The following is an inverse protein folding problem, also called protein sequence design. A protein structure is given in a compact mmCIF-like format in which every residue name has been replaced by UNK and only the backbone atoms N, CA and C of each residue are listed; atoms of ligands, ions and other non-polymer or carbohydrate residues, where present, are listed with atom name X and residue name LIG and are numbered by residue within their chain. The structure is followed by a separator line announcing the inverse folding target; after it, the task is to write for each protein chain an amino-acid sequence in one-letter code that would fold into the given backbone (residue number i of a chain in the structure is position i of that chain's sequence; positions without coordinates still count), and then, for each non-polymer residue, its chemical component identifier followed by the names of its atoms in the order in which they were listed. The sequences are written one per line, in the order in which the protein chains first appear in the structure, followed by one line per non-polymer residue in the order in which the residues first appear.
data_IF_207695109488
#
_entry.id   IF_207695109488
#
_cell.length_a   1.000
_cell.length_b   1.000
_cell.length_c   1.000
_cell.angle_alpha   90.00
_cell.angle_beta   90.00
_cell.angle_gamma   90.00
#
_symmetry.space_group_name_H-M   'P 1'
#
loop_
_entity.id
_entity.type
_entity.pdbx_description
1 polymer ?
#
# COMPACT_ATOMS: atom_id res chain seq x y z
N UNK A 1 -33.17 -3.23 3.57
CA UNK A 1 -31.95 -3.69 2.87
C UNK A 1 -30.79 -2.13 3.29
N UNK A 2 -29.69 -2.33 4.07
CA UNK A 2 -28.80 -1.51 4.53
C UNK A 2 -27.68 -1.20 3.35
N UNK A 3 -27.84 0.37 3.57
CA UNK A 3 -27.29 1.16 1.88
C UNK A 3 -25.33 0.89 2.57
N UNK A 4 -24.68 0.56 1.68
CA UNK A 4 -23.25 0.24 2.04
C UNK A 4 -22.63 1.68 2.36
N UNK A 5 -22.00 2.28 2.82
CA UNK A 5 -20.88 2.52 2.94
C UNK A 5 -19.62 3.05 1.71
N UNK A 6 -19.88 2.94 1.07
CA UNK A 6 -18.91 3.46 -0.38
C UNK A 6 -17.85 4.42 0.09
N UNK A 7 -18.69 5.64 0.70
CA UNK A 7 -17.30 6.49 0.87
C UNK A 7 -16.14 6.75 1.67
N UNK A 8 -15.73 6.09 1.84
CA UNK A 8 -14.28 5.53 2.72
C UNK A 8 -13.05 4.53 1.88
N UNK A 9 -13.49 4.03 0.81
CA UNK A 9 -12.24 3.46 0.13
C UNK A 9 -11.11 4.38 -0.22
N UNK A 10 -9.94 4.22 0.29
CA UNK A 10 -8.30 4.71 0.10
C UNK A 10 -7.95 3.63 -0.08
N UNK A 11 -7.05 3.07 -1.16
CA UNK A 11 -5.92 2.78 -1.30
C UNK A 11 -4.38 3.38 -0.61
N UNK A 12 -3.91 2.60 0.26
CA UNK A 12 -2.67 2.91 1.03
C UNK A 12 -1.34 2.12 0.95
N UNK A 13 -0.43 2.86 0.35
CA UNK A 13 0.50 2.37 -0.31
C UNK A 13 1.59 2.58 0.70
N UNK A 14 1.07 2.97 2.45
CA UNK A 14 1.88 3.05 3.42
C UNK A 14 1.90 2.05 4.43
N UNK A 15 1.58 1.13 3.61
CA UNK A 15 1.63 -0.52 5.05
C UNK A 15 2.72 -0.91 4.92
N UNK A 16 3.70 0.20 5.61
CA UNK A 16 5.12 -0.87 6.60
C UNK A 16 4.98 -1.39 7.82
N UNK A 17 3.42 -1.63 8.37
CA UNK A 17 3.05 -2.50 9.01
C UNK A 17 1.94 -3.40 8.47
N UNK A 18 1.61 -4.01 9.66
CA UNK A 18 0.32 -4.54 9.27
C UNK A 18 -0.75 -4.58 10.28
N UNK A 19 -1.97 -4.36 9.28
CA UNK A 19 -3.33 -3.70 9.88
C UNK A 19 -4.02 -4.86 10.09
N UNK A 20 -4.47 -5.37 11.69
CA UNK A 20 -5.49 -6.64 12.10
C UNK A 20 -6.14 -6.16 13.09
N UNK A 21 -7.74 -5.11 12.89
CA UNK A 21 -8.74 -4.64 13.44
C UNK A 21 -9.18 -6.48 13.68
N UNK A 22 -9.27 -5.88 14.49
CA UNK A 22 -10.17 -7.20 15.08
C UNK A 22 -9.75 -8.85 15.36
N UNK A 23 -8.00 -8.38 15.29
CA UNK A 23 -7.27 -10.04 15.58
C UNK A 23 -7.09 -9.84 17.08
N UNK A 24 -7.06 -11.38 17.13
CA UNK A 24 -6.70 -11.90 18.71
C UNK A 24 -5.06 -11.89 18.69
N UNK A 25 -4.33 -11.13 19.13
CA UNK A 25 -3.17 -10.71 19.37
C UNK A 25 -2.61 -11.76 20.01
N UNK A 26 -2.67 -12.78 21.36
CA UNK A 26 -3.00 -13.79 21.94
C UNK A 26 -2.45 -14.95 20.99
N UNK A 27 -2.64 -15.30 19.96
CA UNK A 27 -2.52 -16.32 18.60
C UNK A 27 -1.49 -15.82 17.90
N UNK A 28 -0.97 -14.99 17.64
CA UNK A 28 0.00 -14.60 16.79
C UNK A 28 1.21 -15.51 16.70
N UNK A 29 2.37 -15.98 18.22
CA UNK A 29 2.71 -16.83 18.23
C UNK A 29 2.81 -18.06 17.70
N UNK A 30 1.48 -18.51 17.63
CA UNK A 30 1.26 -19.78 17.05
C UNK A 30 0.23 -20.16 16.28
N UNK A 31 0.45 -19.05 15.27
CA UNK A 31 -0.75 -18.95 14.31
C UNK A 31 -0.51 -19.71 13.22
N UNK A 32 0.50 -19.23 12.52
CA UNK A 32 1.26 -20.00 11.32
C UNK A 32 1.64 -21.64 11.51
N UNK A 33 1.55 -21.82 12.93
CA UNK A 33 2.14 -22.88 13.65
C UNK A 33 0.38 -23.89 13.48
N UNK A 34 -0.65 -23.53 13.27
CA UNK A 34 -1.94 -23.98 13.41
C UNK A 34 -2.77 -24.37 12.39
N UNK A 35 -2.57 -25.48 12.09
CA UNK A 35 -2.98 -26.53 10.27
C UNK A 35 -4.49 -25.87 10.48
N UNK A 36 -5.01 -25.75 11.46
CA UNK A 36 -6.66 -25.29 10.83
C UNK A 36 -6.79 -23.38 10.86
N UNK A 37 -6.55 -23.59 9.63
CA UNK A 37 -6.99 -22.24 9.14
C UNK A 37 -8.36 -21.67 9.33
N UNK A 38 -8.49 -20.56 9.69
CA UNK A 38 -9.90 -19.85 9.66
C UNK A 38 -10.04 -18.37 9.16
N UNK A 39 -10.87 -18.01 8.77
CA UNK A 39 -11.03 -16.52 8.91
C UNK A 39 -10.35 -15.48 9.36
N UNK A 40 -9.10 -15.76 10.51
CA UNK A 40 -8.36 -14.68 10.87
C UNK A 40 -7.10 -14.89 10.09
N UNK A 41 -6.64 -16.07 10.06
CA UNK A 41 -5.50 -16.45 8.54
C UNK A 41 -5.92 -15.88 7.29
N UNK A 42 -7.04 -15.75 6.82
CA UNK A 42 -6.95 -14.96 5.54
C UNK A 42 -6.94 -13.54 5.58
N UNK A 43 -7.56 -13.11 6.63
CA UNK A 43 -7.12 -11.54 7.45
C UNK A 43 -5.35 -11.46 7.34
N UNK A 44 -5.15 -11.99 7.99
CA UNK A 44 -3.59 -11.72 8.17
C UNK A 44 -2.84 -11.77 6.59
N UNK A 45 -3.02 -13.12 6.32
CA UNK A 45 -2.08 -13.44 4.90
C UNK A 45 -2.57 -12.36 4.09
N UNK A 46 -3.67 -11.75 3.70
CA UNK A 46 -3.85 -10.81 2.85
C UNK A 46 -3.30 -9.56 3.18
N UNK A 47 -3.33 -9.25 3.88
CA UNK A 47 -2.74 -7.80 5.04
C UNK A 47 -0.96 -7.96 5.29
N UNK A 48 -0.48 -9.40 5.13
CA UNK A 48 0.97 -9.70 4.77
C UNK A 48 1.13 -9.36 3.86
N UNK A 49 0.50 -9.67 2.70
CA UNK A 49 0.86 -9.33 1.40
C UNK A 49 0.77 -7.92 1.14
N UNK A 50 -0.22 -7.12 1.85
CA UNK A 50 0.23 -5.66 1.41
C UNK A 50 1.72 -5.19 2.10
N UNK A 51 1.94 -5.60 3.01
CA UNK A 51 3.02 -5.63 3.77
C UNK A 51 4.46 -5.88 2.86
N UNK A 52 4.20 -7.18 2.36
CA UNK A 52 4.94 -7.72 1.24
C UNK A 52 5.52 -6.71 0.05
N UNK A 53 4.51 -6.44 -0.51
CA UNK A 53 4.18 -5.51 -1.62
C UNK A 53 4.72 -4.61 -1.40
N UNK A 54 4.68 -3.46 0.00
CA UNK A 54 6.03 -2.50 0.29
C UNK A 54 7.13 -2.62 0.27
N UNK A 55 7.88 -4.42 1.00
CA UNK A 55 9.05 -4.71 0.98
C UNK A 55 9.62 -5.42 0.50
N UNK A 56 8.99 -5.72 -0.60
CA UNK A 56 9.67 -6.94 -1.37
C UNK A 56 9.32 -6.34 -2.61
N UNK A 57 8.87 -5.13 -3.14
CA UNK A 57 8.65 -5.42 -5.06
C UNK A 57 9.30 -3.61 -4.89
N UNK A 58 9.64 -3.68 -6.52
CA UNK A 58 10.39 -1.66 -7.11
C UNK A 58 9.13 -1.15 -6.60
N UNK A 59 7.76 -1.36 -6.91
CA UNK A 59 6.97 -0.56 -6.93
C UNK A 59 7.19 0.25 -5.37
N UNK A 60 6.88 -0.88 -3.79
CA UNK A 60 6.97 -0.34 -3.10
C UNK A 60 8.18 0.05 -2.18
N UNK A 61 9.50 -0.33 -2.64
CA UNK A 61 10.39 0.96 -2.47
C UNK A 61 10.73 2.03 -3.08
N UNK A 62 10.18 2.54 -4.15
CA UNK A 62 9.84 3.73 -4.56
C UNK A 62 8.76 4.53 -3.76
N UNK A 63 7.94 3.65 -3.88
CA UNK A 63 6.88 4.43 -2.49
C UNK A 63 7.68 4.49 -1.31
N UNK A 64 8.49 3.79 -0.70
CA UNK A 64 9.01 4.12 0.55
C UNK A 64 9.98 5.50 0.62
N UNK A 65 10.36 5.91 -0.46
CA UNK A 65 11.64 6.46 -0.93
C UNK A 65 10.42 8.33 -1.18
N UNK A 66 9.64 7.73 -1.80
CA UNK A 66 8.35 9.47 -2.10
C UNK A 66 7.57 9.16 -0.71
N UNK A 67 7.29 8.35 -0.04
CA UNK A 67 6.36 8.74 1.69
C UNK A 67 7.10 9.32 2.24
N UNK A 68 8.68 8.86 2.70
CA UNK A 68 9.29 9.41 3.78
C UNK A 68 10.76 9.97 3.13
N UNK A 69 11.18 9.76 2.25
CA UNK A 69 12.33 10.63 2.00
C UNK A 69 12.30 11.77 1.28
N UNK A 70 11.80 12.14 0.34
CA UNK A 70 11.56 12.52 -0.77
C UNK A 70 10.32 13.90 -0.08
N UNK A 71 9.39 13.51 0.60
CA UNK A 71 8.43 14.11 1.59
C UNK A 71 9.83 15.40 2.67
N UNK A 72 10.47 14.08 3.70
CA UNK A 72 10.97 14.73 4.81
C UNK A 72 11.89 15.63 4.23
N UNK A 73 12.84 15.40 2.95
CA UNK A 73 14.02 16.42 2.47
C UNK A 73 13.02 17.84 2.26
N UNK A 74 11.94 17.93 1.03
CA UNK A 74 11.54 18.76 1.06
C UNK A 74 11.08 20.07 1.83
N UNK A 75 11.05 19.17 3.29
CA UNK A 75 10.60 20.23 4.58
C UNK A 75 11.47 20.25 5.15
N UNK A 76 12.70 19.19 5.39
CA UNK A 76 13.77 20.20 6.04
C UNK A 76 14.33 21.22 5.07
N UNK A 77 14.37 21.18 3.64
CA UNK A 77 15.64 22.39 3.00
C UNK A 77 14.36 22.99 2.52
N UNK A 78 13.23 23.36 3.16
CA UNK A 78 12.43 24.72 3.35
C UNK A 78 12.45 24.97 4.41
N UNK A 79 12.69 24.92 5.39
CA UNK A 79 12.84 25.15 7.08
C UNK A 79 14.12 25.21 7.28
N UNK A 80 15.00 24.98 6.49
CA UNK A 80 16.36 25.55 6.55
C UNK A 80 16.67 26.87 5.63
N UNK A 81 16.07 26.53 4.86
CA UNK A 81 16.28 28.09 4.09
C UNK A 81 15.28 29.07 4.12
N UNK A 82 14.83 28.92 5.02
CA UNK A 82 13.67 30.36 5.03
C UNK A 82 13.63 30.21 7.01
N UNK A 83 15.04 29.78 7.36
CA UNK A 83 15.28 29.84 8.94
C UNK A 83 13.72 29.79 9.77
N UNK A 84 12.83 28.69 9.26
CA UNK A 84 11.58 28.64 9.87
C UNK A 84 11.87 27.89 11.34
N UNK A 85 11.45 28.64 12.47
CA UNK A 85 11.58 27.87 13.36
C UNK A 85 10.27 26.66 13.95
N UNK A 86 10.02 26.62 12.70
CA UNK A 86 9.11 25.14 12.41
C UNK A 86 7.96 25.72 11.35
N UNK A 87 7.39 24.41 11.27
CA UNK A 87 6.22 25.02 9.93
C UNK A 87 5.16 25.78 10.93
N UNK A 88 4.44 27.07 10.38
CA UNK A 88 3.44 27.60 11.17
C UNK A 88 2.21 27.48 10.16
N UNK A 89 1.90 26.65 10.96
CA UNK A 89 0.08 26.67 10.94
C UNK A 89 -0.63 27.38 10.13
N UNK A 90 -0.95 27.31 8.77
CA UNK A 90 -1.48 28.32 8.03
C UNK A 90 0.17 28.25 7.14
N UNK A 91 0.57 27.63 6.90
CA UNK A 91 1.80 27.59 5.85
C UNK A 91 1.22 27.91 3.93
N UNK A 92 -0.18 27.77 4.53
CA UNK A 92 -0.84 27.95 2.97
C UNK A 92 -1.06 29.81 2.90
N UNK A 93 -0.87 30.61 3.80
CA UNK A 93 -1.18 32.05 4.09
C UNK A 93 0.39 32.12 3.92
N UNK A 94 1.34 31.98 3.85
CA UNK A 94 2.58 32.32 3.66
C UNK A 94 3.47 32.40 2.67
N UNK A 95 4.03 33.21 1.70
CA UNK A 95 4.26 33.04 0.55
C UNK A 95 5.69 32.49 0.65
N UNK A 96 6.28 32.43 1.27
CA UNK A 96 7.53 31.80 1.86
C UNK A 96 7.27 30.06 1.39
N UNK A 97 6.30 29.37 2.00
CA UNK A 97 5.63 28.21 1.89
C UNK A 97 5.14 27.74 0.79
N UNK A 98 4.46 28.80 -0.17
CA UNK A 98 4.62 27.97 -1.75
C UNK A 98 5.15 27.04 -2.35
N UNK A 99 6.47 27.20 -2.46
CA UNK A 99 7.23 26.52 -2.86
C UNK A 99 7.20 25.13 -2.56
N UNK A 100 6.99 25.01 -1.02
CA UNK A 100 6.62 23.55 -0.65
C UNK A 100 5.71 23.12 -0.64
N UNK A 101 4.54 23.78 -0.66
CA UNK A 101 2.90 23.29 -1.11
C UNK A 101 2.88 22.86 -2.70
N UNK A 102 3.19 23.49 -3.05
CA UNK A 102 3.66 23.49 -4.75
C UNK A 102 4.68 21.83 -4.96
N UNK A 103 5.72 21.53 -4.35
CA UNK A 103 6.69 20.63 -4.82
C UNK A 103 5.31 19.35 -4.35
N UNK A 104 5.39 19.63 -2.91
CA UNK A 104 3.94 18.42 -2.39
C UNK A 104 2.90 18.17 -3.22
N UNK A 105 2.06 19.41 -3.50
CA UNK A 105 1.01 18.92 -4.59
C UNK A 105 1.52 17.97 -5.71
N UNK A 106 2.93 18.02 -6.56
CA UNK A 106 2.75 17.36 -7.57
C UNK A 106 3.49 15.81 -6.81
N UNK A 107 4.14 16.09 -6.07
CA UNK A 107 4.47 14.28 -5.34
C UNK A 107 3.24 13.76 -4.72
N UNK A 108 1.82 14.51 -4.55
CA UNK A 108 0.48 14.19 -3.89
C UNK A 108 -0.27 13.93 -5.20
N UNK A 109 -0.03 15.01 -6.76
CA UNK A 109 -0.55 14.23 -7.63
C UNK A 109 0.09 13.14 -7.88
N UNK A 110 1.16 12.44 -7.87
CA UNK A 110 1.42 11.30 -8.55
C UNK A 110 1.25 10.20 -7.90
N UNK A 111 0.76 10.52 -6.44
CA UNK A 111 0.21 9.48 -5.46
C UNK A 111 -1.33 9.55 -5.42
N UNK A 112 -2.25 10.43 -5.88
CA UNK A 112 -3.27 10.13 -5.63
C UNK A 112 -4.04 9.63 -7.32
N UNK A 113 -2.85 9.93 -8.62
CA UNK A 113 -3.63 9.17 -9.69
C UNK A 113 -3.63 7.49 -8.84
N UNK A 114 -3.27 7.06 -7.82
CA UNK A 114 -3.12 5.30 -7.59
C UNK A 114 -4.57 5.24 -7.28
N UNK A 115 -5.69 5.83 -7.30
CA UNK A 115 -6.59 5.62 -6.43
C UNK A 115 -7.29 5.14 -8.22
N UNK A 116 -8.57 4.27 -7.47
CA UNK A 116 -9.74 3.69 -8.88
C UNK A 116 -10.98 4.59 -8.61
N UNK A 117 -11.38 5.29 -9.22
CA UNK A 117 -12.52 6.20 -9.49
C UNK A 117 -13.69 5.68 -8.69
N UNK A 118 -13.98 6.70 -7.33
CA UNK A 118 -15.51 5.88 -6.88
C UNK A 118 -16.41 6.06 -7.10
N UNK A 119 -16.90 7.05 -8.19
CA UNK A 119 -18.10 7.26 -9.03
C UNK A 119 -18.43 5.43 -9.59
N UNK A 120 -17.06 5.18 -11.02
CA UNK A 120 -17.36 3.80 -11.12
C UNK A 120 -17.55 2.95 -10.26
N UNK A 121 -16.92 2.79 -8.94
CA UNK A 121 -17.73 1.47 -8.07
C UNK A 121 -18.79 1.82 -7.45
N UNK A 122 -19.28 3.02 -7.13
CA UNK A 122 -20.95 3.25 -7.48
C UNK A 122 -21.38 3.10 -8.32
N UNK A 123 -21.89 3.49 -9.14
CA UNK A 123 -22.42 3.30 -10.35
C UNK A 123 -22.51 1.51 -10.60
N UNK A 124 -21.38 1.07 -10.90
CA UNK A 124 -21.16 -0.18 -10.75
C UNK A 124 -22.60 -0.93 -9.85
N UNK A 125 -22.24 -0.68 -8.78
CA UNK A 125 -22.79 -1.19 -8.15
C UNK A 125 -24.49 -1.06 -7.98
N UNK A 126 -24.50 0.33 -8.21
CA UNK A 126 -25.81 0.69 -8.60
C UNK A 126 -26.63 -0.02 -10.39
N UNK A 127 -25.42 -0.44 -11.07
CA UNK A 127 -25.84 -1.57 -12.11
C UNK A 127 -26.88 -2.45 -11.60
N UNK A 128 -27.63 -3.07 -12.69
CA UNK A 128 -28.60 -4.63 -12.66
C UNK A 128 -27.77 -5.56 -12.25
N UNK A 129 -26.50 -5.61 -13.65
CA UNK A 129 -25.74 -6.88 -13.41
C UNK A 129 -24.63 -6.52 -12.50
N UNK A 130 -24.03 -5.43 -11.57
CA UNK A 130 -23.44 -5.33 -11.05
C UNK A 130 -21.94 -5.49 -11.29
N UNK A 131 -21.84 -4.64 -12.50
CA UNK A 131 -20.50 -4.96 -14.23
C UNK A 131 -20.76 -4.09 -14.52
N UNK A 132 -19.43 -3.83 -15.22
CA UNK A 132 -19.06 -2.87 -16.57
C UNK A 132 -18.72 -3.85 -17.57
N UNK A 133 -18.13 -3.32 -18.67
CA UNK A 133 -17.04 -3.74 -19.47
C UNK A 133 -16.34 -2.34 -19.92
N UNK A 134 -14.55 -3.27 -20.38
CA UNK A 134 -13.32 -2.44 -20.49
C UNK A 134 -13.83 -1.99 -22.52
N UNK A 135 -14.34 -0.60 -22.68
CA UNK A 135 -14.24 -0.09 -24.10
C UNK A 135 -12.94 -0.09 -24.81
N UNK A 136 -11.95 -0.01 -24.16
CA UNK A 136 -10.73 0.50 -24.12
C UNK A 136 -9.36 0.69 -23.09
N UNK A 137 -8.22 0.18 -23.48
CA UNK A 137 -6.95 0.25 -22.59
C UNK A 137 -5.98 0.88 -23.73
N UNK A 138 -5.70 2.28 -23.07
CA UNK A 138 -4.65 2.89 -24.11
C UNK A 138 -3.34 3.27 -22.67
N UNK A 139 -2.16 3.14 -23.93
CA UNK A 139 -0.86 3.83 -23.14
C UNK A 139 -0.72 4.96 -23.47
N UNK A 140 -0.66 6.04 -22.60
CA UNK A 140 -1.02 7.68 -22.86
C UNK A 140 0.38 8.31 -22.41
N UNK A 141 1.16 8.96 -22.99
CA UNK A 141 2.14 10.01 -22.50
C UNK A 141 1.67 11.41 -21.52
N UNK A 142 1.67 11.11 -20.10
CA UNK A 142 1.25 12.45 -19.42
C UNK A 142 2.84 13.08 -18.74
N UNK A 143 2.95 14.41 -18.72
CA UNK A 143 3.95 15.08 -17.87
C UNK A 143 3.64 15.49 -16.75
N UNK A 144 4.73 15.16 -16.17
CA UNK A 144 4.93 15.14 -14.70
C UNK A 144 6.27 16.08 -14.51
N UNK A 145 5.86 17.47 -14.24
CA UNK A 145 7.10 18.41 -13.92
C UNK A 145 7.53 18.98 -15.39
N UNK A 146 9.16 18.46 -15.24
CA UNK A 146 9.82 18.82 -16.76
C UNK A 146 10.13 17.23 -17.41
N UNK A 147 9.63 15.91 -16.72
CA UNK A 147 9.35 14.89 -17.60
C UNK A 147 7.70 14.11 -18.19
N UNK A 148 8.12 13.07 -18.76
CA UNK A 148 7.02 12.35 -19.05
C UNK A 148 6.72 10.67 -18.48
N UNK A 149 5.69 10.43 -18.08
CA UNK A 149 5.35 9.61 -18.00
C UNK A 149 4.35 8.48 -18.50
N UNK A 150 4.68 7.38 -19.13
CA UNK A 150 3.47 6.43 -19.55
C UNK A 150 2.39 6.35 -18.67
N UNK A 151 1.23 5.78 -18.77
CA UNK A 151 0.09 5.55 -17.77
C UNK A 151 -0.96 4.62 -18.43
N UNK A 152 -1.67 4.22 -17.83
CA UNK A 152 -2.92 3.06 -18.38
C UNK A 152 -3.87 3.82 -18.32
N UNK A 153 -4.12 4.36 -19.45
CA UNK A 153 -6.03 4.95 -19.24
C UNK A 153 -6.81 3.57 -19.77
N UNK A 154 -8.01 3.47 -19.13
CA UNK A 154 -9.18 2.48 -18.89
C UNK A 154 -10.29 3.26 -19.40
N UNK A 155 -11.18 2.70 -20.51
CA UNK A 155 -12.52 3.64 -20.78
C UNK A 155 -13.45 2.63 -20.45
N UNK A 156 -14.31 2.75 -20.17
CA UNK A 156 -15.38 1.87 -19.54
C UNK A 156 -16.65 2.07 -20.24
N UNK A 157 -17.19 0.80 -20.30
CA UNK A 157 -18.72 1.04 -21.27
C UNK A 157 -19.98 0.32 -20.34
N UNK A 158 -20.73 0.18 -20.70
CA UNK A 158 -21.90 -0.42 -20.05
C UNK A 158 -22.74 0.40 -18.31
N UNK A 159 -22.23 1.27 -18.33
CA UNK A 159 -22.62 2.18 -16.89
C UNK A 159 -23.50 3.46 -17.71
N UNK A 160 -23.83 4.41 -16.71
CA UNK A 160 -24.76 5.18 -17.21
C UNK A 160 -24.01 6.50 -17.75
N UNK A 161 -22.89 6.62 -17.10
CA UNK A 161 -21.95 7.97 -17.42
C UNK A 161 -20.71 6.89 -17.49
N UNK A 162 -19.99 7.68 -18.92
CA UNK A 162 -18.73 7.00 -19.63
C UNK A 162 -17.67 7.26 -18.93
N UNK A 163 -17.11 6.16 -17.64
CA UNK A 163 -16.08 6.49 -16.67
C UNK A 163 -14.57 6.31 -17.70
N UNK A 164 -13.52 7.12 -17.08
CA UNK A 164 -12.41 7.18 -17.45
C UNK A 164 -11.32 6.83 -16.47
N UNK A 165 -10.44 5.59 -16.34
CA UNK A 165 -9.57 5.74 -15.06
C UNK A 165 -8.21 5.74 -15.33
N UNK A 166 -7.31 5.74 -14.25
CA UNK A 166 -5.55 5.26 -14.85
C UNK A 166 -5.79 4.11 -13.73
N UNK A 167 -5.17 3.53 -14.56
CA UNK A 167 -4.65 1.99 -13.81
C UNK A 167 -3.75 2.15 -13.09
N UNK A 168 -3.66 1.97 -11.57
CA UNK A 168 -2.45 2.73 -10.91
C UNK A 168 -1.63 1.40 -10.41
N UNK A 169 -0.76 1.52 -9.75
CA UNK A 169 -0.36 0.64 -8.76
C UNK A 169 -0.96 0.67 -7.77
N UNK A 170 -1.78 0.74 -6.67
CA UNK A 170 -2.78 0.98 -5.52
C UNK A 170 -3.84 -0.17 -6.00
N UNK A 171 -4.34 -0.29 -7.30
CA UNK A 171 -5.00 -0.82 -7.96
C UNK A 171 -4.42 -2.01 -8.09
N UNK A 172 -3.16 -2.34 -8.46
CA UNK A 172 -2.34 -3.68 -8.74
C UNK A 172 -2.35 -4.10 -7.31
N UNK A 173 -1.82 -3.50 -6.43
CA UNK A 173 -1.15 -3.77 -4.80
C UNK A 173 -2.79 -4.92 -4.51
N UNK A 174 -4.03 -3.97 -4.76
CA UNK A 174 -5.09 -5.23 -4.25
C UNK A 174 -5.37 -6.19 -5.21
N UNK A 175 -5.73 -5.71 -6.26
CA UNK A 175 -5.76 -6.81 -7.18
C UNK A 175 -4.65 -7.95 -6.60
N UNK A 176 -3.44 -8.01 -6.42
CA UNK A 176 -2.77 -9.13 -5.43
C UNK A 176 -3.15 -9.52 -4.70
N UNK A 177 -3.68 -8.95 -3.05
CA UNK A 177 -4.10 -9.57 -2.03
C UNK A 177 -5.42 -9.93 -2.24
N UNK A 178 -6.16 -9.68 -3.03
CA UNK A 178 -7.84 -9.77 -3.82
C UNK A 178 -7.10 -11.13 -4.27
N UNK A 179 -6.55 -11.84 -5.09
CA UNK A 179 -6.22 -12.97 -5.63
C UNK A 179 -5.57 -14.02 -4.80
N UNK A 180 -4.64 -13.39 -3.80
CA UNK A 180 -4.41 -14.66 -3.05
C UNK A 180 -5.48 -14.68 -1.80
N UNK A 181 -6.65 -14.34 -1.63
CA UNK A 181 -7.61 -14.45 -1.09
C UNK A 181 -8.31 -15.37 -1.79
N UNK A 182 -8.96 -15.18 -3.30
CA UNK A 182 -9.24 -16.05 -4.53
C UNK A 182 -8.63 -17.95 -4.52
N UNK A 183 -7.50 -17.44 -3.97
CA UNK A 183 -6.35 -18.31 -4.47
C UNK A 183 -6.63 -19.21 -3.18
N UNK A 184 -6.48 -19.01 -1.59
CA UNK A 184 -6.78 -19.27 -0.32
C UNK A 184 -8.30 -20.16 0.00
N UNK A 185 -9.47 -20.10 -1.12
CA UNK A 185 -10.85 -20.85 -1.00
C UNK A 185 -10.76 -21.90 -2.60
N UNK A 186 -9.67 -21.49 -3.39
CA UNK A 186 -9.58 -22.77 -4.41
C UNK A 186 -9.01 -23.54 -4.04
N UNK A 187 -8.00 -23.57 -3.32
CA UNK A 187 -7.79 -25.03 -2.61
C UNK A 187 -7.87 -24.77 -1.42
N UNK A 188 -9.42 -24.66 -0.70
CA UNK A 188 -9.75 -25.07 0.49
C UNK A 188 -8.90 -24.67 1.84
N UNK A 189 -8.34 -23.93 1.62
CA UNK A 189 -7.66 -22.93 2.33
C UNK A 189 -8.36 -22.33 3.72
N UNK A 190 -9.46 -21.27 3.20
CA UNK A 190 -10.48 -20.23 3.62
C UNK A 190 -11.65 -20.91 3.58
N UNK A 191 -12.55 -21.09 4.47
CA UNK A 191 -13.60 -21.31 4.34
C UNK A 191 -14.86 -20.43 4.31
N UNK A 192 -14.65 -19.36 4.07
CA UNK A 192 -14.69 -17.52 3.76
C UNK A 192 -14.73 -17.48 2.56
N UNK A 193 -16.00 -17.86 1.40
CA UNK A 193 -16.49 -18.05 -0.06
C UNK A 193 -16.37 -16.47 -0.58
N UNK A 194 -15.05 -16.30 -1.36
CA UNK A 194 -15.29 -16.07 -2.58
C UNK A 194 -16.53 -15.35 -3.18
N UNK A 195 -17.08 -16.45 -4.51
CA UNK A 195 -18.63 -16.18 -4.87
C UNK A 195 -19.78 -15.57 -3.83
N UNK A 196 -19.66 -15.47 -2.65
CA UNK A 196 -20.65 -14.59 -1.62
C UNK A 196 -20.05 -12.93 -2.22
N UNK A 197 -18.84 -12.79 -2.91
CA UNK A 197 -18.98 -11.38 -3.36
C UNK A 197 -19.54 -11.06 -4.45
N UNK A 198 -20.62 -11.74 -5.10
CA UNK A 198 -21.56 -11.11 -5.93
C UNK A 198 -22.49 -10.59 -5.11
N UNK A 199 -22.01 -10.32 -4.00
CA UNK A 199 -23.17 -9.44 -3.04
C UNK A 199 -22.38 -8.58 -2.62
N UNK A 200 -21.46 -8.83 -2.68
CA UNK A 200 -20.27 -7.41 -2.04
C UNK A 200 -20.17 -6.68 -2.90
N UNK A 201 -20.13 -5.34 -2.82
CA UNK A 201 -19.39 -3.97 -3.59
C UNK A 201 -18.73 -4.24 -4.38
N UNK A 202 -18.66 -3.61 -5.80
CA UNK A 202 -17.94 -3.64 -6.90
C UNK A 202 -16.22 -3.48 -6.26
N UNK A 203 -15.51 -4.59 -5.71
CA UNK A 203 -14.09 -4.13 -5.65
C UNK A 203 -13.25 -4.46 -6.94
N UNK A 204 -11.77 -3.91 -6.67
CA UNK A 204 -10.67 -4.17 -7.75
C UNK A 204 -10.69 -5.18 -8.30
N UNK A 205 -10.47 -6.55 -7.78
CA UNK A 205 -10.31 -7.52 -8.28
C UNK A 205 -11.08 -7.77 -9.62
N UNK A 206 -12.48 -7.47 -9.43
CA UNK A 206 -13.44 -7.40 -10.41
C UNK A 206 -12.86 -6.80 -11.81
N UNK A 207 -12.42 -5.40 -11.26
CA UNK A 207 -11.62 -4.72 -12.64
C UNK A 207 -11.03 -6.14 -12.91
N UNK A 208 -9.49 -6.17 -12.31
CA UNK A 208 -8.56 -6.99 -13.35
C UNK A 208 -9.33 -8.25 -13.69
N UNK A 209 -10.22 -8.77 -13.56
CA UNK A 209 -10.74 -9.60 -14.17
C UNK A 209 -11.73 -9.15 -15.57
N UNK A 210 -12.12 -8.57 -15.38
CA UNK A 210 -12.49 -7.43 -16.85
C UNK A 210 -11.29 -6.89 -17.66
N UNK A 211 -10.21 -6.48 -16.95
CA UNK A 211 -8.60 -6.33 -17.55
C UNK A 211 -8.11 -7.06 -18.33
N UNK A 212 -8.44 -8.62 -17.85
CA UNK A 212 -7.52 -10.16 -18.87
C UNK A 212 -8.84 -10.44 -19.79
N UNK A 213 -10.47 -9.98 -19.74
CA UNK A 213 -11.09 -10.29 -19.86
C UNK A 213 -10.80 -9.52 -21.76
N UNK A 214 -10.56 -8.15 -21.71
CA UNK A 214 -10.87 -7.49 -22.60
C UNK A 214 -9.65 -8.04 -23.62
N UNK A 215 -8.41 -8.54 -23.26
CA UNK A 215 -7.27 -9.29 -23.99
C UNK A 215 -7.44 -10.67 -24.36
N UNK A 216 -8.10 -11.64 -23.46
CA UNK A 216 -8.73 -12.87 -23.86
C UNK A 216 -9.52 -13.34 -23.02
N UNK A 217 -10.64 -14.15 -23.59
CA UNK A 217 -11.78 -14.56 -23.11
C UNK A 217 -11.82 -15.55 -21.96
N UNK A 218 -10.60 -16.47 -22.03
CA UNK A 218 -10.01 -17.41 -21.30
C UNK A 218 -9.85 -16.71 -19.90
N UNK A 219 -10.66 -17.37 -19.05
CA UNK A 219 -10.49 -17.76 -17.51
C UNK A 219 -9.12 -17.87 -17.05
N UNK A 220 -8.63 -16.69 -16.46
CA UNK A 220 -7.41 -16.92 -15.42
C UNK A 220 -7.50 -17.80 -14.16
N UNK A 221 -6.41 -18.62 -13.66
CA UNK A 221 -6.75 -19.22 -12.06
C UNK A 221 -6.09 -18.42 -11.60
N UNK A 222 -6.69 -18.28 -9.98
CA UNK A 222 -5.86 -17.30 -9.06
C UNK A 222 -4.18 -17.50 -9.66
N UNK A 223 -3.51 -18.53 -9.37
CA UNK A 223 -2.25 -18.33 -9.50
C UNK A 223 -1.33 -17.95 -10.80
N UNK A 224 -2.01 -18.11 -11.86
CA UNK A 224 -1.43 -17.28 -12.84
C UNK A 224 -1.39 -15.85 -12.88
N UNK A 225 -2.25 -15.28 -12.09
CA UNK A 225 -2.90 -13.87 -11.83
C UNK A 225 -2.01 -13.62 -10.88
N UNK A 226 -1.65 -14.19 -10.06
CA UNK A 226 -0.71 -14.24 -8.93
C UNK A 226 0.45 -13.69 -9.62
N UNK A 227 1.02 -14.71 -10.52
CA UNK A 227 2.20 -14.93 -11.29
C UNK A 227 2.74 -13.13 -12.11
N UNK A 228 1.12 -12.64 -12.46
CA UNK A 228 1.50 -11.62 -13.27
C UNK A 228 1.49 -10.49 -12.87
N UNK A 229 0.38 -10.09 -11.95
CA UNK A 229 0.84 -8.94 -10.87
C UNK A 229 1.95 -9.12 -10.11
N UNK A 230 2.41 -10.35 -9.67
CA UNK A 230 4.07 -9.87 -9.03
C UNK A 230 5.07 -9.27 -9.96
N UNK A 231 5.00 -10.29 -11.05
CA UNK A 231 5.99 -9.64 -11.84
C UNK A 231 5.91 -8.37 -12.43
N UNK A 232 4.74 -7.91 -12.55
CA UNK A 232 4.49 -6.37 -12.61
C UNK A 232 4.33 -5.76 -11.88
N UNK A 233 4.47 -5.68 -10.14
CA UNK A 233 4.98 -4.81 -9.43
C UNK A 233 6.28 -5.12 -9.12
N UNK A 234 7.20 -5.64 -9.73
CA UNK A 234 8.54 -5.57 -9.56
C UNK A 234 9.39 -5.22 -11.06
N UNK A 235 8.79 -4.57 -11.99
CA UNK A 235 9.05 -3.96 -12.88
C UNK A 235 8.73 -2.05 -12.64
N UNK A 236 9.52 -1.51 -13.53
CA UNK A 236 9.98 0.20 -13.48
C UNK A 236 8.30 0.92 -13.30
N UNK A 237 7.36 0.08 -13.87
CA UNK A 237 6.10 0.60 -14.08
C UNK A 237 4.93 -0.24 -14.38
N UNK A 238 4.26 -0.67 -13.19
CA UNK A 238 3.38 -1.96 -13.17
C UNK A 238 2.45 -1.80 -13.53
N UNK A 239 1.57 -0.39 -14.00
CA UNK A 239 0.35 -1.23 -14.88
C UNK A 239 1.22 -1.14 -16.65
N UNK A 240 1.93 -0.45 -16.59
CA UNK A 240 1.77 -0.46 -18.11
C UNK A 240 2.77 -2.30 -18.28
N UNK A 241 3.34 -2.47 -17.52
CA UNK A 241 4.35 -4.16 -17.66
C UNK A 241 3.32 -4.90 -17.82
N UNK A 242 2.23 -4.61 -16.95
CA UNK A 242 0.82 -5.54 -16.83
C UNK A 242 -0.28 -5.89 -18.54
N UNK A 243 -0.35 -4.45 -18.73
CA UNK A 243 -0.83 -4.47 -20.34
C UNK A 243 0.23 -4.90 -21.32
N UNK A 244 1.34 -4.93 -21.21
CA UNK A 244 2.44 -5.25 -22.00
C UNK A 244 2.51 -6.80 -22.08
N UNK A 245 2.28 -6.86 -20.70
CA UNK A 245 2.71 -8.81 -20.57
C UNK A 245 1.05 -9.59 -20.67
N UNK A 246 -0.12 -8.78 -20.63
CA UNK A 246 -1.25 -9.49 -21.20
C UNK A 246 -2.00 -9.50 -22.92
N UNK A 247 -1.27 -8.14 -23.33
CA UNK A 247 -0.97 -8.16 -24.49
C UNK A 247 -0.11 -9.24 -25.74
N UNK A 248 0.99 -9.68 -24.93
CA UNK A 248 1.89 -10.43 -25.18
C UNK A 248 1.32 -11.75 -25.23
N UNK A 249 0.45 -12.43 -24.44
CA UNK A 249 -0.29 -13.29 -23.90
C UNK A 249 -1.42 -13.90 -25.42
N UNK A 250 -1.90 -12.45 -25.49
CA UNK A 250 -2.64 -12.03 -26.41
C UNK A 250 -2.38 -12.64 -27.74
N UNK A 251 -1.18 -12.18 -28.19
CA UNK A 251 -0.67 -12.21 -29.49
C UNK A 251 0.00 -13.99 -29.70
N UNK A 252 1.02 -14.42 -28.73
CA UNK A 252 1.21 -15.75 -28.37
C UNK A 252 0.13 -17.10 -28.40
N UNK A 253 -0.75 -16.63 -27.68
CA UNK A 253 -2.04 -17.53 -27.25
C UNK A 253 -1.92 -17.71 -26.13
N UNK A 254 -3.48 -18.19 -25.72
CA UNK A 254 -3.22 -18.25 -24.12
C UNK A 254 -2.67 -19.62 -23.68
N UNK A 255 -2.86 -20.31 -24.76
CA UNK A 255 -2.29 -21.82 -24.81
C UNK A 255 -1.04 -22.32 -24.23
N UNK A 256 -0.02 -21.22 -25.01
CA UNK A 256 1.09 -21.02 -24.35
C UNK A 256 1.41 -21.11 -23.60
N UNK A 257 0.69 -19.87 -22.72
CA UNK A 257 0.81 -19.44 -21.32
C UNK A 257 0.27 -20.22 -20.22
N UNK A 258 -0.39 -20.94 -20.24
CA UNK A 258 -1.09 -21.79 -19.56
C UNK A 258 -0.31 -23.30 -19.46
N UNK A 259 0.61 -23.48 -20.19
CA UNK A 259 1.56 -24.59 -20.01
C UNK A 259 2.06 -24.73 -19.07
N UNK A 260 3.25 -23.54 -19.20
CA UNK A 260 4.12 -23.71 -18.12
C UNK A 260 4.34 -22.02 -17.58
N UNK A 261 2.99 -20.99 -16.97
CA UNK A 261 3.30 -19.75 -16.65
C UNK A 261 4.29 -19.28 -15.96
N UNK A 262 5.05 -19.74 -15.12
CA UNK A 262 5.95 -19.50 -14.80
C UNK A 262 7.08 -19.36 -15.51
N UNK A 263 7.46 -20.22 -16.46
CA UNK A 263 8.96 -20.61 -17.16
C UNK A 263 7.85 -19.37 -18.46
N UNK A 264 6.80 -18.59 -18.99
CA UNK A 264 6.30 -18.37 -19.97
C UNK A 264 7.03 -16.91 -19.26
N UNK A 265 6.65 -16.50 -18.13
CA UNK A 265 7.29 -15.15 -17.59
C UNK A 265 8.15 -15.08 -17.40
N UNK A 266 8.91 -15.53 -16.90
CA UNK A 266 10.53 -15.38 -16.53
C UNK A 266 11.02 -15.42 -18.12
N UNK A 267 10.68 -15.69 -19.50
CA UNK A 267 10.96 -15.33 -20.31
C UNK A 267 11.06 -13.82 -20.84
N UNK A 268 10.02 -12.87 -20.14
CA UNK A 268 9.53 -11.64 -20.45
C UNK A 268 9.38 -11.14 -19.23
N UNK A 269 10.56 -11.23 -18.25
CA UNK A 269 10.87 -10.47 -17.21
C UNK A 269 11.89 -9.59 -18.17
N UNK A 270 11.03 -8.38 -17.68
CA UNK A 270 12.68 -7.03 -18.29
C UNK A 270 13.81 -7.07 -17.43
N UNK A 271 14.81 -6.54 -17.94
CA UNK A 271 15.65 -6.81 -16.73
C UNK A 271 15.33 -5.95 -15.47
N UNK A 272 15.72 -6.75 -14.77
CA UNK A 272 15.33 -6.61 -13.07
C UNK A 272 15.53 -5.21 -12.78
N UNK A 273 14.62 -4.30 -12.51
CA UNK A 273 15.28 -2.90 -12.56
C UNK A 273 16.37 -2.80 -11.09
N UNK A 274 17.21 -1.84 -11.56
CA UNK A 274 18.58 -2.12 -10.33
C UNK A 274 17.73 -1.25 -8.95
N UNK A 275 17.43 -1.64 -8.39
CA UNK A 275 17.44 -1.37 -6.81
C UNK A 275 18.50 -0.37 -6.33
N UNK A 276 19.42 -0.88 -6.70
CA UNK A 276 21.11 0.32 -6.23
C UNK A 276 20.86 1.65 -6.15
N UNK A 277 20.62 2.33 -6.87
CA UNK A 277 19.96 3.63 -7.15
C UNK A 277 19.15 4.29 -6.02
N UNK A 278 17.94 3.73 -5.72
CA UNK A 278 17.09 3.65 -4.37
C UNK A 278 17.88 3.21 -2.90
N UNK A 279 18.10 2.13 -3.46
CA UNK A 279 18.90 1.35 -2.10
C UNK A 279 19.90 3.01 -1.28
N UNK A 280 20.86 3.31 -2.58
CA UNK A 280 21.87 4.53 -2.26
C UNK A 280 21.13 5.39 -2.14
N UNK A 281 20.12 6.20 -2.25
CA UNK A 281 19.65 7.19 -1.58
C UNK A 281 18.81 6.90 -0.23
N UNK A 282 17.91 5.86 -0.04
CA UNK A 282 17.92 5.22 1.43
C UNK A 282 18.82 5.23 2.29
N UNK A 283 20.59 4.78 2.11
CA UNK A 283 21.22 4.69 3.11
C UNK A 283 22.12 5.87 3.47
N UNK A 284 22.01 6.89 2.56
CA UNK A 284 22.38 8.21 2.58
C UNK A 284 21.87 8.96 3.31
N UNK A 285 20.04 9.17 2.85
CA UNK A 285 19.75 9.54 4.04
C UNK A 285 19.78 9.18 5.31
N UNK A 286 19.64 7.87 5.53
CA UNK A 286 19.66 7.24 7.05
C UNK A 286 20.82 7.64 7.30
N UNK A 287 22.10 7.81 7.09
CA UNK A 287 22.94 8.53 7.10
C UNK A 287 23.28 9.85 7.83
N UNK A 288 22.95 10.77 7.03
CA UNK A 288 22.46 12.34 6.89
C UNK A 288 21.57 12.24 7.93
N UNK A 289 20.09 11.67 8.60
CA UNK A 289 19.71 11.51 9.69
C UNK A 289 20.36 11.56 10.68
N UNK A 290 21.12 10.41 11.09
CA UNK A 290 21.99 10.11 11.98
C UNK A 290 23.07 11.22 12.29
N UNK A 291 24.02 11.91 11.04
CA UNK A 291 25.22 12.81 11.71
C UNK A 291 23.86 14.34 11.73
N UNK A 292 22.60 14.38 11.54
CA UNK A 292 22.11 15.39 12.30
C UNK A 292 21.31 14.68 13.99
N UNK A 293 21.61 13.93 14.46
CA UNK A 293 20.83 13.32 15.68
C UNK A 293 19.93 12.39 15.82
N UNK A 294 19.47 12.97 14.48
CA UNK A 294 17.79 11.91 14.34
C UNK A 294 17.55 10.32 14.38
N UNK A 295 18.27 10.08 15.12
CA UNK A 295 18.79 8.94 15.64
C UNK A 295 17.65 7.64 15.60
N UNK A 296 16.20 8.19 16.25
CA UNK A 296 15.09 7.26 15.90
C UNK A 296 14.63 6.95 14.43
N UNK A 297 14.76 8.14 13.81
CA UNK A 297 14.19 8.26 12.51
C UNK A 297 15.31 7.36 11.47
N UNK A 298 16.93 7.35 11.91
CA UNK A 298 17.92 6.72 10.94
C UNK A 298 17.79 5.14 11.44
N UNK A 299 17.61 5.13 12.62
CA UNK A 299 17.27 3.38 13.03
C UNK A 299 16.30 2.59 11.93
N UNK A 300 15.38 3.40 11.69
CA UNK A 300 13.68 2.95 11.24
C UNK A 300 14.16 2.68 9.66
N UNK A 301 15.15 3.92 8.95
CA UNK A 301 15.60 3.85 7.85
C UNK A 301 16.38 2.89 7.36
N UNK A 302 17.33 2.50 8.47
CA UNK A 302 18.15 1.85 8.23
C UNK A 302 17.40 0.19 8.39
N UNK A 303 16.42 0.17 8.90
CA UNK A 303 15.93 -1.16 9.41
C UNK A 303 15.16 -1.62 7.94
N UNK A 304 14.57 -0.42 7.38
CA UNK A 304 13.70 -0.75 5.85
C UNK A 304 14.69 -0.92 4.70
N UNK A 305 16.16 -0.57 4.89
CA UNK A 305 17.19 -0.53 4.00
C UNK A 305 17.86 -1.66 4.05
N UNK A 306 17.95 -2.26 5.12
CA UNK A 306 18.14 -3.82 5.07
C UNK A 306 16.97 -4.60 4.49
N UNK A 307 16.03 -4.34 4.57
CA UNK A 307 14.88 -5.45 4.54
C UNK A 307 14.80 -5.48 2.96
N UNK A 308 14.73 -4.35 2.34
CA UNK A 308 14.44 -3.76 0.79
C UNK A 308 16.07 -4.40 0.11
N UNK A 309 16.83 -4.42 1.13
CA UNK A 309 18.37 -5.09 0.16
C UNK A 309 18.28 -6.93 0.32
N UNK A 310 17.83 -7.11 1.68
CA UNK A 310 18.01 -8.78 1.96
C UNK A 310 16.72 -9.22 0.20
N UNK A 311 15.62 -8.70 0.44
CA UNK A 311 14.40 -8.87 -0.47
C UNK A 311 14.66 -8.71 -2.35
N UNK A 312 16.00 -8.04 -2.46
CA UNK A 312 16.39 -7.71 -3.54
C UNK A 312 17.67 -8.61 -4.29
N UNK A 313 18.43 -9.06 -2.56
CA UNK A 313 18.89 -10.14 -2.95
C UNK A 313 18.70 -11.57 -2.78
N UNK A 314 17.64 -11.87 -2.51
CA UNK A 314 16.90 -13.50 -2.39
C UNK A 314 15.83 -13.40 -3.70
N UNK A 315 16.02 -12.19 -4.08
CA UNK A 315 15.72 -12.08 -5.73
C UNK A 315 16.09 -12.52 -7.13
N UNK A 316 17.52 -12.31 -6.44
CA UNK A 316 18.63 -12.40 -7.35
C UNK A 316 18.52 -14.02 -7.40
N UNK A 317 18.53 -14.88 -6.65
CA UNK A 317 18.74 -16.35 -6.49
C UNK A 317 17.56 -17.06 -7.03
N UNK A 318 16.03 -16.41 -6.25
CA UNK A 318 14.53 -16.95 -6.76
C UNK A 318 13.95 -15.97 -6.75
N UNK A 319 13.49 -15.57 -8.42
CA UNK A 319 12.86 -13.99 -8.44
C UNK A 319 11.05 -14.57 -7.77
N UNK A 320 10.78 -15.81 -7.75
CA UNK A 320 9.46 -15.80 -7.44
C UNK A 320 9.57 -16.37 -5.87
N UNK A 321 10.88 -15.68 -5.42
CA UNK A 321 10.76 -16.69 -3.79
C UNK A 321 9.43 -16.33 -2.63
N UNK A 322 8.65 -14.47 -2.99
CA UNK A 322 7.84 -14.23 -2.18
C UNK A 322 6.37 -14.61 -2.83
N UNK A 323 6.12 -15.71 -3.58
CA UNK A 323 4.67 -16.65 -3.88
C UNK A 323 5.16 -17.67 -4.36
N UNK A 324 6.35 -18.29 -4.09
CA UNK A 324 6.59 -19.36 -4.29
C UNK A 324 5.31 -20.57 -2.72
N UNK A 325 5.01 -19.64 -1.92
CA UNK A 325 3.97 -20.32 -1.19
C UNK A 325 2.67 -21.11 -1.99
N UNK A 326 2.45 -20.24 -3.33
CA UNK A 326 1.45 -20.55 -3.80
C UNK A 326 1.90 -21.34 -5.18
N UNK A 327 3.00 -21.32 -5.72
CA UNK A 327 3.44 -22.47 -7.38
C UNK A 327 3.28 -24.24 -6.93
N UNK A 328 4.11 -24.54 -5.68
CA UNK A 328 4.88 -25.68 -5.45
C UNK A 328 4.17 -26.46 -4.10
N UNK A 329 3.09 -26.99 -3.96
CA UNK A 329 2.25 -27.07 -3.60
C UNK A 329 1.79 -28.22 -3.45
N UNK A 330 2.14 -29.51 -2.63
CA UNK A 330 1.21 -30.70 -2.92
C UNK A 330 0.18 -31.03 -1.64
N UNK A 331 0.07 -30.04 -0.57
CA UNK A 331 -0.59 -30.03 0.46
C UNK A 331 -0.47 -28.63 1.06
N UNK A 332 -1.15 -28.45 2.40
CA UNK A 332 -1.36 -27.57 3.23
C UNK A 332 -0.47 -27.13 4.22
N UNK A 333 0.11 -27.84 4.50
CA UNK A 333 1.59 -27.83 5.37
C UNK A 333 3.24 -27.53 4.75
N UNK A 334 3.00 -27.65 4.12
CA UNK A 334 4.03 -26.92 2.82
C UNK A 334 4.07 -25.85 2.36
N UNK A 335 2.66 -25.61 2.02
CA UNK A 335 2.14 -24.08 1.80
C UNK A 335 2.22 -23.23 3.04
N UNK A 336 1.94 -23.54 4.00
CA UNK A 336 2.52 -23.32 5.33
C UNK A 336 3.56 -22.93 5.96
N UNK A 337 4.62 -23.93 5.70
CA UNK A 337 5.65 -23.94 6.05
C UNK A 337 6.96 -23.27 5.19
N UNK A 338 6.40 -23.33 3.35
CA UNK A 338 6.97 -22.15 3.02
C UNK A 338 6.47 -20.78 3.35
N UNK A 339 5.34 -20.52 4.06
CA UNK A 339 5.20 -18.67 4.17
C UNK A 339 5.62 -18.48 5.35
N UNK A 340 5.57 -19.43 6.23
CA UNK A 340 6.10 -19.29 7.61
C UNK A 340 7.83 -19.09 7.49
N UNK A 341 8.27 -19.23 6.44
CA UNK A 341 10.15 -19.41 5.79
C UNK A 341 9.95 -17.33 6.16
N UNK A 342 9.01 -17.24 5.04
CA UNK A 342 9.00 -15.85 4.25
C UNK A 342 8.73 -14.72 5.73
N UNK A 343 7.48 -15.34 6.78
CA UNK A 343 7.42 -14.56 7.63
C UNK A 343 8.22 -14.39 8.86
N UNK A 344 9.43 -14.99 8.89
CA UNK A 344 10.44 -15.34 9.58
C UNK A 344 11.38 -14.57 9.33
N UNK A 345 12.08 -14.51 8.07
CA UNK A 345 12.66 -13.45 7.38
C UNK A 345 11.84 -12.10 7.13
N UNK A 346 11.10 -11.69 7.05
CA UNK A 346 9.98 -10.52 6.87
C UNK A 346 9.55 -10.19 7.64
N UNK A 347 9.56 -10.33 8.98
CA UNK A 347 8.88 -10.13 9.81
C UNK A 347 8.55 -8.86 10.10
N UNK A 348 7.13 -8.25 9.85
CA UNK A 348 6.59 -7.18 10.19
C UNK A 348 7.24 -6.17 11.41
N UNK A 349 7.43 -5.27 11.89
CA UNK A 349 8.50 -4.90 12.83
C UNK A 349 7.13 -4.31 13.70
N UNK A 350 5.92 -3.92 13.27
CA UNK A 350 4.78 -2.83 14.14
C UNK A 350 3.25 -3.67 13.07
N UNK A 351 2.38 -3.84 14.19
CA UNK A 351 0.89 -4.52 13.92
C UNK A 351 0.04 -3.44 14.20
N UNK A 352 -1.14 -2.86 13.75
CA UNK A 352 -1.53 -2.04 14.31
C UNK A 352 -3.10 -3.06 14.37
N UNK A 353 -3.68 -3.21 15.66
CA UNK A 353 -4.89 -3.89 16.16
C UNK A 353 -5.52 -2.69 16.78
N UNK A 354 -6.88 -3.32 16.62
CA UNK A 354 -7.95 -2.17 17.22
C UNK A 354 -7.78 -0.51 18.14
N UNK A 355 -6.96 0.03 16.80
CA UNK A 355 -6.49 1.41 16.54
C UNK A 355 -5.03 1.31 17.62
N UNK A 356 -4.41 0.31 18.14
CA UNK A 356 -3.03 0.49 18.66
C UNK A 356 -2.03 -0.33 18.10
N UNK A 357 -1.09 0.18 18.03
CA UNK A 357 0.30 -0.08 17.40
C UNK A 357 1.07 -0.96 18.26
N UNK A 358 1.29 -2.33 18.52
CA UNK A 358 1.58 -3.46 18.23
C UNK A 358 3.41 -3.48 18.24
N UNK A 359 4.04 -3.51 18.66
CA UNK A 359 5.88 -4.20 18.48
C UNK A 359 5.74 -5.23 18.64
N UNK A 360 6.49 -5.78 17.55
CA UNK A 360 6.80 -7.68 17.80
C UNK A 360 7.88 -7.73 18.49
N UNK A 361 8.08 -8.32 19.54
CA UNK A 361 8.81 -8.54 20.60
C UNK A 361 10.50 -9.05 20.07
N UNK A 362 10.65 -9.24 19.10
CA UNK A 362 11.53 -9.77 18.32
C UNK A 362 12.51 -8.75 17.47
N UNK A 363 12.06 -7.43 17.72
CA UNK A 363 12.34 -6.07 17.23
C UNK A 363 12.23 -4.75 17.87
N UNK A 364 12.38 -5.18 19.21
CA UNK A 364 11.77 -3.83 20.08
C UNK A 364 11.98 -2.70 19.87
N UNK A 365 13.87 -2.34 19.89
CA UNK A 365 14.12 -1.04 18.90
C UNK A 365 13.90 -0.61 18.06
N UNK A 366 13.89 -1.62 16.96
CA UNK A 366 13.30 -0.85 15.68
C UNK A 366 11.85 -0.77 15.49
N UNK A 367 10.66 -1.33 16.49
CA UNK A 367 9.49 -1.36 16.20
C UNK A 367 9.26 0.14 17.10
N UNK A 368 9.76 0.22 17.66
CA UNK A 368 9.93 2.08 18.43
C UNK A 368 10.16 2.94 17.48
N UNK A 369 11.34 3.16 16.84
CA UNK A 369 12.04 3.78 15.68
C UNK A 369 10.86 3.36 14.65
N UNK A 370 10.47 2.98 13.96
CA UNK A 370 9.33 2.33 12.64
C UNK A 370 8.17 3.12 13.50
N UNK A 371 7.58 3.17 14.65
CA UNK A 371 6.30 4.25 15.38
C UNK A 371 6.77 5.48 14.96
N UNK A 372 8.00 5.83 15.30
CA UNK A 372 8.76 7.30 15.38
C UNK A 372 8.72 7.68 14.05
N UNK A 373 8.91 6.66 13.08
CA UNK A 373 8.64 6.91 11.49
C UNK A 373 7.21 7.02 10.92
N UNK A 374 6.31 6.58 11.46
CA UNK A 374 5.05 6.83 10.88
C UNK A 374 4.44 7.64 11.61
N UNK A 375 4.31 7.95 13.13
CA UNK A 375 4.16 9.16 13.57
C UNK A 375 4.47 10.49 13.06
N UNK A 376 5.89 10.98 12.57
CA UNK A 376 6.98 11.59 11.50
C UNK A 376 5.65 11.75 10.47
N UNK A 377 5.41 11.06 9.85
CA UNK A 377 4.58 10.95 8.25
C UNK A 377 3.03 10.99 8.52
N UNK A 378 2.48 10.77 9.97
CA UNK A 378 1.00 11.44 10.05
C UNK A 378 1.33 13.01 10.41
N UNK A 379 2.04 13.18 11.10
CA UNK A 379 2.28 14.93 11.37
C UNK A 379 2.17 15.71 10.33
N UNK A 380 3.24 15.26 9.03
CA UNK A 380 3.47 15.97 8.16
C UNK A 380 2.19 15.70 7.67
N UNK A 381 1.51 14.59 7.36
CA UNK A 381 0.42 14.79 6.41
C UNK A 381 -1.02 15.71 7.07
N UNK A 382 -0.84 15.84 8.70
CA UNK A 382 -1.91 16.69 9.13
C UNK A 382 -1.24 18.38 8.74
N UNK A 383 -0.44 18.99 8.57
CA UNK A 383 0.43 19.61 8.78
C UNK A 383 -0.28 20.23 7.19
N UNK A 384 -0.66 19.48 6.64
CA UNK A 384 -1.05 19.72 4.64
C UNK A 384 -2.62 20.57 4.71
N UNK A 385 -2.95 20.09 5.78
CA UNK A 385 -4.92 20.23 6.49
C UNK A 385 -4.93 21.44 7.20
N UNK A 386 -3.87 22.13 7.10
CA UNK A 386 -3.96 23.52 8.54
C UNK A 386 -4.11 22.88 9.63
N UNK A 387 -4.16 21.50 10.03
CA UNK A 387 -3.96 21.27 11.42
C UNK A 387 -2.95 20.63 12.26
N UNK A 388 -2.46 20.91 13.50
CA UNK A 388 -1.31 20.13 13.99
C UNK A 388 -2.21 18.94 14.53
N UNK A 389 -1.93 17.60 14.59
CA UNK A 389 -3.16 16.87 15.20
C UNK A 389 -4.50 16.75 15.27
N UNK A 390 -4.77 16.66 13.95
CA UNK A 390 -6.06 16.77 13.78
C UNK A 390 -5.51 15.02 13.21
N UNK A 391 -5.69 13.77 13.69
CA UNK A 391 -5.55 12.38 13.20
C UNK A 391 -6.95 12.62 11.57
N UNK A 392 -6.33 12.89 10.22
CA UNK A 392 -6.84 12.76 9.04
C UNK A 392 -7.19 10.88 9.43
N UNK A 393 -8.81 10.50 10.13
CA UNK A 393 -9.17 9.50 9.59
C UNK A 393 -8.68 8.52 8.58
N UNK A 394 -7.84 7.90 8.64
CA UNK A 394 -7.63 6.89 7.39
C UNK A 394 -9.30 5.93 7.85
N UNK A 395 -10.06 6.40 7.37
CA UNK A 395 -11.62 5.40 7.43
C UNK A 395 -11.03 4.36 6.39
N UNK A 396 -11.14 3.32 6.89
CA UNK A 396 -11.25 1.94 6.00
C UNK A 396 -11.74 0.83 7.03
N UNK A 397 -12.36 0.22 6.55
CA UNK A 397 -13.31 -0.67 7.26
C UNK A 397 -14.62 -0.37 8.44
N UNK A 398 -15.39 0.00 8.02
CA UNK A 398 -16.58 -0.46 8.50
C UNK A 398 -17.17 -1.54 8.25
N UNK A 399 -17.54 -2.63 8.87
CA UNK A 399 -18.50 -3.72 8.75
C UNK A 399 -19.52 -3.44 9.78
N UNK A 400 -21.00 -3.74 9.48
CA UNK A 400 -21.99 -2.99 9.43
C UNK A 400 -21.96 -2.42 10.59
N UNK A 401 -22.35 -1.28 11.25
CA UNK A 401 -23.47 -1.01 12.56
C UNK A 401 -24.23 0.10 11.72
N UNK A 402 -25.60 0.08 11.87
CA UNK A 402 -26.80 1.11 11.44
C UNK A 402 -26.43 2.36 12.77
N UNK A 403 -25.91 3.41 12.66
CA UNK A 403 -26.12 4.88 13.20
C UNK A 403 -26.24 5.28 12.57
N UNK A 404 -27.51 6.39 12.74
CA UNK A 404 -28.16 7.73 11.89
C UNK A 404 -27.07 8.71 12.17
N UNK A 405 -26.23 8.77 13.34
CA UNK A 405 -25.63 9.87 13.83
C UNK A 405 -24.38 10.25 12.98
N UNK A 406 -24.14 9.93 12.13
CA UNK A 406 -22.61 10.05 11.40
C UNK A 406 -22.14 11.25 11.10
N UNK A 407 -22.93 12.62 11.15
CA UNK A 407 -22.83 14.13 11.08
C UNK A 407 -22.32 14.53 12.59
N UNK A 408 -22.17 13.59 13.76
CA UNK A 408 -21.53 14.22 14.84
C UNK A 408 -20.16 13.98 14.18
N UNK A 409 -19.57 15.28 13.99
CA UNK A 409 -17.78 15.36 14.00
C UNK A 409 -17.71 15.10 15.53
N UNK A 410 -17.16 13.90 15.57
CA UNK A 410 -16.64 13.06 16.88
C UNK A 410 -15.64 14.12 17.05
N UNK A 411 -15.42 15.20 17.94
CA UNK A 411 -14.52 15.81 18.85
C UNK A 411 -14.14 14.53 19.78
N UNK A 412 -12.88 14.19 19.38
CA UNK A 412 -12.17 12.77 20.41
C UNK A 412 -11.72 13.75 21.10
N UNK A 413 -11.86 13.22 22.38
CA UNK A 413 -11.46 13.52 23.85
C UNK A 413 -9.70 13.29 23.52
N UNK A 414 -8.84 13.32 24.29
CA UNK A 414 -7.17 13.10 23.71
C UNK A 414 -6.59 11.92 23.40
N UNK A 415 -6.00 11.69 22.22
CA UNK A 415 -5.57 11.16 21.52
C UNK A 415 -5.03 9.70 22.35
N UNK A 416 -5.53 8.31 21.93
CA UNK A 416 -5.22 7.11 22.63
C UNK A 416 -3.37 7.44 22.79
N UNK A 417 -2.97 7.38 24.59
CA UNK A 417 -1.77 7.69 25.21
C UNK A 417 -0.89 6.51 24.14
N UNK A 418 -0.39 6.56 23.37
CA UNK A 418 0.96 5.80 23.22
C UNK A 418 2.39 6.83 23.32
N UNK A 419 2.58 7.00 24.70
CA UNK A 419 4.28 7.14 24.64
C UNK A 419 4.88 8.31 24.27
N UNK A 420 6.19 8.23 24.38
CA UNK A 420 7.09 9.44 23.79
C UNK A 420 6.70 9.19 22.19
N UNK A 421 6.96 8.01 21.49
CA UNK A 421 6.63 8.22 20.16
C UNK A 421 5.99 9.50 19.36
N UNK A 422 4.96 10.00 19.40
CA UNK A 422 4.91 11.01 18.88
C UNK A 422 5.33 12.64 19.49
N UNK A 423 5.77 12.54 20.50
CA UNK A 423 6.75 13.62 21.24
C UNK A 423 7.98 13.65 20.48
N UNK A 424 8.72 12.67 20.51
CA UNK A 424 10.05 12.30 19.63
C UNK A 424 9.90 12.50 18.10
N UNK A 425 8.68 12.25 17.60
CA UNK A 425 8.41 12.39 16.18
C UNK A 425 8.22 14.56 15.92
N UNK A 426 7.55 14.70 16.68
CA UNK A 426 7.77 16.45 17.04
C UNK A 426 9.11 17.10 17.45
N UNK A 427 9.86 16.32 18.33
CA UNK A 427 11.32 16.44 18.30
C UNK A 427 12.23 16.86 17.55
N UNK A 428 11.72 15.26 16.89
CA UNK A 428 12.71 14.77 15.41
C UNK A 428 12.29 15.84 14.26
N UNK A 429 11.17 16.44 14.08
CA UNK A 429 10.69 16.93 13.23
C UNK A 429 10.98 18.79 13.51
N UNK A 430 11.50 19.36 14.73
CA UNK A 430 11.87 20.52 15.23
C UNK A 430 10.20 21.14 15.87
N UNK A 431 9.17 20.54 15.72
CA UNK A 431 7.75 20.91 16.07
C UNK A 431 7.18 21.01 17.27
N UNK A 432 7.86 20.46 18.30
CA UNK A 432 7.50 20.36 19.81
C UNK A 432 7.02 21.69 20.56
N UNK A 433 8.10 22.69 20.17
CA UNK A 433 7.76 23.47 21.04
C UNK A 433 6.57 24.63 20.26
N UNK A 434 6.17 24.58 18.59
CA UNK A 434 4.98 24.83 18.50
C UNK A 434 3.84 24.29 18.48
N UNK A 435 3.77 22.93 19.12
CA UNK A 435 2.66 21.90 19.26
C UNK A 435 2.00 22.54 20.57
N UNK A 436 3.29 22.83 21.83
CA UNK A 436 2.77 23.26 22.97
C UNK A 436 2.02 24.49 23.31
N UNK A 437 2.56 25.45 22.49
CA UNK A 437 2.08 26.75 22.08
C UNK A 437 0.96 26.83 21.72
N UNK A 438 0.72 26.24 21.05
CA UNK A 438 -0.74 26.10 20.61
C UNK A 438 -1.69 25.06 21.37
N UNK A 439 -1.52 24.35 21.88
CA UNK A 439 -2.00 23.46 22.97
C UNK A 439 -2.78 24.73 24.26
N UNK A 440 -1.67 25.04 24.52
CA UNK A 440 -2.38 26.23 25.63
C UNK A 440 -3.06 27.33 24.94
N UNK A 441 -2.98 27.75 23.50
CA UNK A 441 -3.99 28.84 22.89
C UNK A 441 -5.76 28.42 22.79
N UNK A 442 -5.74 27.06 22.93
CA UNK A 442 -6.85 26.31 22.53
C UNK A 442 -7.58 25.95 23.69
N UNK A 443 -7.16 26.30 25.12
CA UNK A 443 -7.78 26.26 26.23
C UNK A 443 -8.47 27.75 27.17
N UNK A 444 -8.16 29.22 26.10
CA UNK A 444 -9.19 30.40 26.71
C UNK A 444 -9.69 30.28 25.58
#
# INVERSE_FOLDING_TARGET
METLDVDNIKYYPDKFYICLDGFDLNRINSFLSDGNFNEQHSIFIHEYYHYLTNVATYAGVRQFNGNFIDKYKIINNVLSKHQLNAFPLKANQYEDCQELIENNRLLDEILKEDDLDRNLIKETDEAPLKSFEIANIRIIKKAYGSGTRDIVEIEITGLLTRHRFILSLGALDEFFSSTIDEFMIEYGYSIVDPRAYNKRPFYPYRVYDKIISYYLEERFSSLEKILLIYVSLNSNNPPVHLVNILSKIQIDGYDIFSQDPEKYINKHIENPTNNNYLLNVIDLFAKQASLQGRNYLSKAINYFYDIFYMATSIKKNDYFFFIRPFIAQENKEEFLNALSRIVNIFTPPVMLVSKEFHVIDKLTDYGDSVTVLIASHEIIESLKNNRLAKRLYKNKYLYPDKDLESDNIETFEDLPKKGNSFQIALNELGLFELYINEKNHKDI
#
